data_IF_196337530243
#
_entry.id   IF_196337530243
#
_cell.length_a   1.000
_cell.length_b   1.000
_cell.length_c   1.000
_cell.angle_alpha   90.00
_cell.angle_beta   90.00
_cell.angle_gamma   90.00
#
_symmetry.space_group_name_H-M   'P 1'
#
loop_
_entity.id
_entity.type
_entity.pdbx_description
1 polymer ?
#
# COMPACT_ATOMS: atom_id res chain seq x y z
N UNK A 1 -5.88 -15.91 -0.74
CA UNK A 1 -5.65 -14.69 0.22
C UNK A 1 -3.63 -14.69 0.06
N UNK A 2 -3.15 -15.82 0.35
CA UNK A 2 -1.47 -15.89 0.40
C UNK A 2 -0.89 -15.85 -1.07
N UNK A 3 -1.25 -16.36 -2.46
CA UNK A 3 -1.15 -16.14 -3.63
C UNK A 3 -1.06 -14.56 -4.08
N UNK A 4 -2.28 -13.96 -3.13
CA UNK A 4 -2.53 -12.90 -4.23
C UNK A 4 -1.78 -11.93 -3.07
N UNK A 5 -1.51 -11.91 -2.34
CA UNK A 5 -0.13 -11.40 -1.38
C UNK A 5 1.30 -11.62 -1.63
N UNK A 6 1.33 -12.50 -2.35
CA UNK A 6 3.00 -12.82 -2.49
C UNK A 6 3.06 -12.15 -3.89
N UNK A 7 1.98 -12.19 -4.78
CA UNK A 7 1.79 -11.72 -6.11
C UNK A 7 2.29 -9.70 -6.09
N UNK A 8 1.39 -9.29 -5.18
CA UNK A 8 1.15 -8.01 -5.07
C UNK A 8 2.01 -7.10 -4.60
N UNK A 9 2.25 -8.18 -3.25
CA UNK A 9 3.28 -6.76 -2.03
C UNK A 9 4.90 -6.98 -2.86
N UNK A 10 5.13 -7.74 -3.32
CA UNK A 10 6.68 -6.65 -4.09
C UNK A 10 6.90 -5.86 -5.05
N UNK A 11 4.90 -5.28 -5.84
CA UNK A 11 5.10 -4.86 -6.25
C UNK A 11 4.44 -3.17 -5.46
N UNK A 12 3.67 -3.14 -4.56
CA UNK A 12 3.23 -2.57 -3.39
C UNK A 12 4.50 -2.04 -2.74
N UNK A 13 5.07 -2.86 -2.43
CA UNK A 13 6.73 -2.04 -1.36
C UNK A 13 7.63 -1.78 -2.33
N UNK A 14 7.42 -1.88 -3.82
CA UNK A 14 8.45 -1.36 -4.46
C UNK A 14 8.28 -0.01 -4.98
N UNK A 15 6.56 0.35 -4.73
CA UNK A 15 5.76 1.30 -5.33
C UNK A 15 6.27 2.64 -3.63
N UNK A 16 5.81 1.65 -2.52
CA UNK A 16 5.95 2.10 -1.45
C UNK A 16 7.51 3.14 -1.07
N UNK A 17 8.30 2.44 -1.21
CA UNK A 17 9.82 2.32 -1.23
C UNK A 17 10.08 3.44 -2.30
N UNK A 18 9.63 3.39 -3.61
CA UNK A 18 10.04 4.60 -4.39
C UNK A 18 9.40 5.83 -4.09
N UNK A 19 8.33 6.02 -3.35
CA UNK A 19 7.43 7.31 -2.84
C UNK A 19 8.43 7.51 -1.28
N UNK A 20 8.72 7.01 -0.65
CA UNK A 20 9.26 6.91 1.00
C UNK A 20 10.84 7.25 1.29
N UNK A 21 11.28 6.46 0.27
CA UNK A 21 12.77 6.26 0.27
C UNK A 21 13.49 5.63 1.43
N UNK A 22 12.30 4.85 2.49
CA UNK A 22 12.47 4.60 4.10
C UNK A 22 11.96 2.69 3.38
N UNK A 23 13.03 1.97 4.32
CA UNK A 23 12.38 0.85 4.14
C UNK A 23 11.11 0.28 5.13
N UNK A 24 11.52 0.96 6.08
CA UNK A 24 10.71 0.95 7.50
C UNK A 24 9.61 1.61 6.94
N UNK A 25 9.35 2.69 6.58
CA UNK A 25 8.17 3.16 6.39
C UNK A 25 7.45 2.97 4.76
N UNK A 26 8.16 2.22 3.97
CA UNK A 26 7.66 1.28 2.65
C UNK A 26 6.77 -0.10 3.38
N UNK A 27 7.73 -0.82 4.53
CA UNK A 27 6.39 -1.94 5.04
C UNK A 27 5.33 -1.36 5.68
N UNK A 28 5.96 -0.69 6.37
CA UNK A 28 4.68 0.03 7.35
C UNK A 28 3.81 0.12 6.56
N UNK A 29 3.90 1.24 5.43
CA UNK A 29 2.42 1.67 4.57
C UNK A 29 2.35 0.35 3.11
N UNK A 30 3.05 -0.96 3.31
CA UNK A 30 2.97 -1.73 2.04
C UNK A 30 1.95 -2.94 3.40
N UNK A 31 2.08 -2.86 4.68
CA UNK A 31 1.04 -3.65 5.29
C UNK A 31 0.10 -2.94 5.77
N UNK A 32 -0.18 -1.68 6.05
CA UNK A 32 -1.30 -1.03 6.05
C UNK A 32 -2.67 -1.49 5.20
N UNK A 33 -1.89 -1.09 3.75
CA UNK A 33 -2.43 -1.52 3.00
C UNK A 33 -3.15 -2.98 2.54
N UNK A 34 -2.60 -4.00 2.75
CA UNK A 34 -2.95 -5.33 2.59
C UNK A 34 -3.64 -5.25 4.27
N UNK A 35 -3.46 -4.87 5.12
CA UNK A 35 -4.80 -4.96 6.74
C UNK A 35 -5.89 -3.96 5.99
N UNK A 36 -5.62 -2.76 5.44
CA UNK A 36 -6.99 -2.32 4.82
C UNK A 36 -8.17 -3.54 3.77
N UNK A 37 -7.31 -4.43 2.87
CA UNK A 37 -8.03 -5.01 2.31
C UNK A 37 -8.70 -6.40 3.56
N UNK A 38 -8.08 -7.12 4.35
CA UNK A 38 -8.36 -7.56 5.21
C UNK A 38 -9.92 -7.02 6.24
N UNK A 39 -9.69 -6.36 6.38
CA UNK A 39 -10.73 -5.31 7.38
C UNK A 39 -12.08 -4.87 6.69
N UNK A 40 -11.52 -4.56 5.09
CA UNK A 40 -12.59 -4.11 4.14
C UNK A 40 -12.36 -5.23 3.01
N UNK A 41 -13.36 -6.51 3.41
CA UNK A 41 -12.88 -7.15 2.48
C UNK A 41 -14.14 -6.65 1.24
N UNK A 42 -12.75 -6.71 -0.20
CA UNK A 42 -13.68 -5.08 -1.57
C UNK A 42 -13.97 -7.04 -2.36
N UNK A 43 -15.09 -6.77 -3.17
CA UNK A 43 -15.33 -7.29 -4.10
C UNK A 43 -14.53 -6.51 -5.37
N UNK A 44 -13.01 -7.16 -6.15
CA UNK A 44 -12.98 -6.42 -7.29
C UNK A 44 -13.25 -7.13 -8.65
N UNK A 45 -14.33 -6.00 -9.76
CA UNK A 45 -14.76 -6.41 -10.64
C UNK A 45 -13.50 -7.32 -12.01
N UNK A 46 -12.45 -6.81 -11.92
CA UNK A 46 -11.14 -7.59 -12.60
C UNK A 46 -9.93 -7.51 -12.01
N UNK A 47 -8.91 -7.87 -12.44
CA UNK A 47 -7.39 -7.97 -11.69
C UNK A 47 -6.43 -6.43 -12.25
N UNK A 48 -7.57 -5.49 -12.80
CA UNK A 48 -7.13 -3.99 -13.21
C UNK A 48 -7.66 -3.18 -12.45
N UNK A 49 -8.81 -3.15 -12.31
CA UNK A 49 -9.34 -2.74 -10.59
C UNK A 49 -8.72 -3.16 -9.36
N UNK A 50 -8.36 -4.38 -9.32
CA UNK A 50 -7.61 -4.76 -7.65
C UNK A 50 -6.39 -3.81 -8.20
N UNK A 51 -5.39 -4.20 -9.14
CA UNK A 51 -4.35 -3.22 -9.26
C UNK A 51 -4.25 -1.62 -9.09
N UNK A 52 -5.33 -1.11 -9.61
CA UNK A 52 -5.80 0.35 -9.77
C UNK A 52 -5.87 0.76 -7.91
N UNK A 53 -7.07 0.07 -7.33
CA UNK A 53 -6.85 -0.26 -6.41
C UNK A 53 -5.85 -0.04 -5.08
N UNK A 54 -4.95 -1.47 -5.36
CA UNK A 54 -3.67 -1.53 -4.57
C UNK A 54 -2.45 -0.01 -4.89
N UNK A 55 -2.57 0.28 -5.76
CA UNK A 55 -1.85 2.02 -6.33
C UNK A 55 -2.35 3.01 -5.61
N UNK A 56 -3.81 3.09 -5.37
CA UNK A 56 -4.50 4.45 -4.67
C UNK A 56 -4.38 3.91 -3.41
N UNK A 57 -4.40 2.80 -2.84
CA UNK A 57 -3.99 2.69 -1.57
C UNK A 57 -2.36 3.34 -1.07
N UNK A 58 -1.79 2.57 -1.62
CA UNK A 58 -0.55 2.36 -1.16
C UNK A 58 0.29 4.41 -1.48
N UNK A 59 -0.86 4.96 -3.43
CA UNK A 59 -0.09 6.40 -2.53
C UNK A 59 -0.82 7.16 -1.79
N UNK A 60 -1.87 7.15 -1.25
CA UNK A 60 -2.65 7.54 -0.35
C UNK A 60 -1.87 7.23 1.06
N UNK A 61 -1.48 6.21 1.30
CA UNK A 61 -0.73 5.96 2.58
C UNK A 61 0.75 6.50 2.65
N UNK A 62 1.38 6.97 1.49
CA UNK A 62 2.41 7.12 1.32
C UNK A 62 2.62 8.82 1.62
N UNK A 63 1.34 9.34 1.12
CA UNK A 63 1.17 10.99 1.11
C UNK A 63 0.91 11.08 2.67
N UNK A 64 0.06 10.17 3.29
CA UNK A 64 -0.13 10.42 4.71
C UNK A 64 0.89 10.08 5.73
N UNK A 65 2.02 9.19 5.46
CA UNK A 65 3.14 8.79 6.01
C UNK A 65 4.03 10.43 5.91
N UNK A 66 4.04 11.12 4.63
CA UNK A 66 5.01 12.08 4.14
C UNK A 66 4.07 13.47 4.96
N UNK A 67 2.70 13.45 5.17
CA UNK A 67 2.22 14.51 5.78
C UNK A 67 2.48 14.43 7.04
N UNK A 68 2.39 13.56 7.75
CA UNK A 68 2.15 13.29 9.22
C UNK A 68 3.99 13.81 9.70
N UNK A 69 5.03 13.48 9.12
CA UNK A 69 6.44 13.36 9.14
C UNK A 69 6.36 14.97 8.86
N UNK A 70 5.77 16.11 8.28
CA UNK A 70 5.74 17.50 8.38
C UNK A 70 5.06 18.14 9.55
N UNK A 71 4.06 17.52 10.60
CA UNK A 71 3.38 18.01 12.10
C UNK A 71 4.50 17.24 12.90
N UNK A 72 5.40 16.86 12.76
CA UNK A 72 6.30 16.11 13.54
C UNK A 72 7.56 16.99 14.07
N UNK A 73 7.05 18.51 14.42
CA UNK A 73 8.33 19.32 14.22
C UNK A 73 7.82 20.75 14.99
#
# INVERSE_FOLDING_TARGET
MEAVYRLHIGAVYRLCYSYLGSAAKAEDAAQAVFLSLVEHPRTFNDAEHEKAWLIVCAQNRCRDVMRSARWGG
#
